data_IF_878617932590
#
_entry.id   IF_878617932590
#
_cell.length_a   1.000
_cell.length_b   1.000
_cell.length_c   1.000
_cell.angle_alpha   90.00
_cell.angle_beta   90.00
_cell.angle_gamma   90.00
#
_symmetry.space_group_name_H-M   'P 1'
#
loop_
_entity.id
_entity.type
_entity.pdbx_description
1 polymer ?
#
# COMPACT_ATOMS: atom_id res chain seq x y z
N UNK A 1 13.27 -43.41 38.64
CA UNK A 1 12.37 -42.82 39.40
C UNK A 1 13.42 -42.32 40.43
N UNK A 2 13.07 -40.79 40.99
CA UNK A 2 11.76 -40.24 39.99
C UNK A 2 12.57 -38.92 38.89
N UNK A 3 11.36 -38.62 38.25
CA UNK A 3 11.35 -37.46 37.80
C UNK A 3 10.86 -36.13 38.34
N UNK A 4 10.77 -34.96 37.17
CA UNK A 4 10.95 -33.37 37.00
C UNK A 4 10.60 -32.33 37.86
N UNK A 5 11.42 -31.18 37.71
CA UNK A 5 10.75 -29.80 38.21
C UNK A 5 11.04 -28.34 37.72
N UNK A 6 10.24 -28.08 36.70
CA UNK A 6 9.25 -26.83 36.81
C UNK A 6 10.03 -25.38 36.40
N UNK A 7 9.90 -25.06 35.24
CA UNK A 7 10.24 -24.18 34.49
C UNK A 7 9.26 -22.88 34.95
N UNK A 8 9.84 -21.77 35.66
CA UNK A 8 9.17 -20.74 36.52
C UNK A 8 8.98 -19.75 35.63
N UNK A 9 7.05 -19.47 34.82
CA UNK A 9 7.43 -18.35 33.99
C UNK A 9 6.53 -17.41 34.97
N UNK A 10 6.88 -16.08 34.92
CA UNK A 10 6.37 -14.84 35.29
C UNK A 10 5.24 -14.71 34.33
N UNK A 11 3.86 -15.04 34.84
CA UNK A 11 2.73 -13.73 34.44
C UNK A 11 2.78 -12.49 34.84
N UNK A 12 2.52 -11.18 34.10
CA UNK A 12 2.20 -9.96 34.74
C UNK A 12 0.61 -10.11 33.47
N UNK A 13 0.12 -9.34 34.32
CA UNK A 13 -1.59 -9.38 33.69
C UNK A 13 -1.67 -7.81 34.24
N UNK A 14 -2.42 -6.78 33.73
CA UNK A 14 -3.26 -5.68 33.77
C UNK A 14 -3.94 -5.03 32.41
N UNK A 15 -5.45 -5.83 32.97
CA UNK A 15 -6.63 -4.73 32.22
C UNK A 15 -6.52 -3.39 32.43
N UNK A 16 -7.00 -2.87 31.66
CA UNK A 16 -8.73 -2.71 30.74
C UNK A 16 -8.37 -0.82 30.47
N UNK A 17 -9.51 -0.77 29.15
CA UNK A 17 -10.49 0.40 29.21
C UNK A 17 -10.80 0.57 28.24
N UNK A 18 -11.93 0.41 27.94
CA UNK A 18 -12.56 1.76 27.08
C UNK A 18 -12.84 1.23 25.42
N UNK A 19 -14.01 0.51 25.18
CA UNK A 19 -14.56 0.39 23.96
C UNK A 19 -16.56 1.11 23.76
N UNK A 20 -16.42 1.91 22.83
CA UNK A 20 -17.83 2.20 22.89
C UNK A 20 -17.81 1.71 21.59
N UNK A 21 -19.53 0.80 21.88
CA UNK A 21 -19.97 0.16 20.55
C UNK A 21 -20.53 0.84 19.35
N UNK A 22 -20.19 0.50 18.20
CA UNK A 22 -21.07 0.95 16.87
C UNK A 22 -21.39 -0.34 16.36
N UNK A 23 -23.04 -0.74 16.55
CA UNK A 23 -24.07 -1.98 15.61
C UNK A 23 -23.79 -1.30 14.31
N UNK A 24 -23.40 -2.26 13.27
CA UNK A 24 -23.78 -2.43 11.73
C UNK A 24 -24.11 -4.07 11.65
N UNK A 25 -25.57 -4.42 11.72
CA UNK A 25 -25.75 -5.35 11.25
C UNK A 25 -25.79 -5.63 9.74
N UNK A 26 -25.18 -6.42 9.33
CA UNK A 26 -25.11 -6.17 7.79
C UNK A 26 -25.19 -8.26 7.61
N UNK A 27 -26.19 -8.44 6.61
CA UNK A 27 -27.60 -9.74 6.20
C UNK A 27 -26.19 -10.50 5.18
N UNK A 28 -25.88 -11.60 5.26
CA UNK A 28 -24.94 -11.85 4.86
C UNK A 28 -25.53 -12.61 3.13
N UNK A 29 -24.78 -11.94 2.29
CA UNK A 29 -25.00 -12.65 1.16
C UNK A 29 -23.73 -13.27 0.23
N UNK A 30 -23.83 -14.30 0.55
CA UNK A 30 -22.74 -15.46 -0.16
C UNK A 30 -23.27 -14.95 -2.03
N UNK A 31 -22.24 -14.57 -2.34
CA UNK A 31 -21.42 -14.47 -3.95
C UNK A 31 -20.04 -14.82 -3.33
N UNK A 32 -19.98 -15.92 -4.24
CA UNK A 32 -18.98 -16.67 -4.52
C UNK A 32 -17.83 -15.76 -5.91
N UNK A 33 -17.30 -15.16 -5.10
CA UNK A 33 -16.46 -14.55 -6.48
C UNK A 33 -15.06 -15.21 -6.89
N UNK A 34 -14.88 -15.17 -8.49
CA UNK A 34 -14.06 -16.34 -8.68
C UNK A 34 -13.10 -15.91 -8.45
N UNK A 35 -11.91 -16.84 -7.88
CA UNK A 35 -10.41 -16.08 -7.54
C UNK A 35 -9.88 -16.02 -8.96
N UNK A 36 -8.95 -14.99 -9.53
CA UNK A 36 -8.43 -14.51 -10.80
C UNK A 36 -7.50 -15.12 -10.98
N UNK A 37 -7.59 -15.97 -11.92
CA UNK A 37 -5.94 -16.68 -12.72
C UNK A 37 -4.60 -16.17 -12.26
N UNK A 38 -3.44 -16.55 -11.94
CA UNK A 38 -2.41 -16.45 -11.31
C UNK A 38 -1.26 -15.51 -12.24
N UNK A 39 -2.06 -15.04 -13.36
CA UNK A 39 -1.42 -13.40 -14.30
C UNK A 39 -2.43 -12.16 -14.48
N UNK A 40 -3.48 -12.05 -13.09
CA UNK A 40 -4.51 -11.05 -13.30
C UNK A 40 -3.35 -10.05 -12.20
N UNK A 41 -2.71 -10.61 -11.27
CA UNK A 41 -2.17 -9.24 -10.37
C UNK A 41 -0.83 -8.85 -11.62
N UNK A 42 0.06 -9.08 -12.23
CA UNK A 42 0.69 -8.61 -13.10
C UNK A 42 0.37 -8.07 -13.81
N UNK A 43 -1.07 -8.04 -14.30
CA UNK A 43 -1.60 -6.80 -15.54
C UNK A 43 -2.22 -6.04 -14.87
N UNK A 44 -2.99 -5.81 -13.56
CA UNK A 44 -3.38 -5.05 -12.69
C UNK A 44 -2.46 -3.66 -11.82
N UNK A 45 -1.08 -4.29 -11.84
CA UNK A 45 0.26 -3.31 -11.69
C UNK A 45 0.53 -2.81 -12.72
N UNK A 46 0.44 -3.37 -13.99
CA UNK A 46 1.26 -2.95 -15.72
C UNK A 46 0.12 -1.86 -16.17
N UNK A 47 -1.17 -2.15 -16.00
CA UNK A 47 -2.10 -1.19 -16.07
C UNK A 47 -1.76 0.60 -15.51
N UNK A 48 -1.63 -0.09 -14.13
CA UNK A 48 -1.78 1.39 -13.45
C UNK A 48 -0.65 2.29 -13.72
N UNK A 49 1.09 1.44 -13.65
CA UNK A 49 1.90 2.27 -14.40
C UNK A 49 2.12 2.60 -15.43
N UNK A 50 1.34 2.40 -16.50
CA UNK A 50 1.18 2.82 -17.87
C UNK A 50 0.25 4.06 -17.63
N UNK A 51 -0.79 3.92 -17.07
CA UNK A 51 -1.69 5.27 -16.58
C UNK A 51 -1.35 6.28 -16.08
N UNK A 52 -0.16 6.23 -15.32
CA UNK A 52 0.56 7.10 -14.28
C UNK A 52 1.53 7.66 -15.61
N UNK A 53 2.15 6.91 -16.23
CA UNK A 53 3.04 7.25 -17.09
C UNK A 53 1.96 8.56 -18.33
N UNK A 54 1.20 8.02 -18.84
CA UNK A 54 0.60 8.56 -20.07
C UNK A 54 -0.13 9.91 -18.80
N UNK A 55 -0.27 9.95 -17.87
CA UNK A 55 -0.96 11.10 -16.90
C UNK A 55 -0.37 11.90 -16.64
N UNK A 56 1.16 11.36 -16.87
CA UNK A 56 2.04 12.18 -16.51
C UNK A 56 2.62 13.19 -17.34
N UNK A 57 2.22 12.33 -19.01
CA UNK A 57 3.03 13.20 -20.03
C UNK A 57 1.59 13.99 -20.49
N UNK A 58 0.08 13.54 -20.52
CA UNK A 58 -1.15 14.49 -20.88
C UNK A 58 -0.80 15.78 -19.75
N UNK A 59 0.11 15.96 -18.74
CA UNK A 59 -0.31 16.89 -17.26
C UNK A 59 0.71 18.01 -18.18
N UNK A 60 1.57 18.44 -19.03
CA UNK A 60 2.62 19.19 -20.02
C UNK A 60 1.43 20.02 -21.20
N UNK A 61 0.31 19.84 -21.04
CA UNK A 61 -0.43 20.45 -22.51
C UNK A 61 -0.93 21.34 -22.20
N UNK A 62 -1.36 22.10 -21.07
CA UNK A 62 -2.35 23.22 -20.44
C UNK A 62 -0.95 23.82 -19.97
N UNK A 63 -0.14 23.96 -20.83
CA UNK A 63 0.78 25.82 -20.73
C UNK A 63 -0.75 27.07 -20.73
N UNK A 64 -0.55 27.46 -19.37
CA UNK A 64 -1.65 29.07 -19.62
C UNK A 64 -0.71 30.12 -21.17
N UNK A 65 -1.84 30.48 -21.65
CA UNK A 65 -0.75 31.46 -22.69
C UNK A 65 -0.05 32.27 -22.06
N UNK A 66 1.04 32.22 -22.14
CA UNK A 66 1.93 33.82 -22.12
C UNK A 66 1.13 34.34 -22.40
N UNK A 67 1.16 35.16 -21.04
CA UNK A 67 0.40 36.61 -21.46
C UNK A 67 1.33 37.93 -21.56
N UNK A 68 1.85 37.81 -23.42
CA UNK A 68 2.43 39.01 -23.52
C UNK A 68 2.62 40.29 -23.01
N UNK A 69 3.56 40.07 -21.52
CA UNK A 69 4.12 41.24 -21.02
C UNK A 69 4.36 42.31 -22.10
N UNK A 70 3.55 43.30 -22.76
CA UNK A 70 2.97 44.33 -23.41
C UNK A 70 4.53 45.28 -22.36
N UNK A 71 5.23 45.63 -23.14
CA UNK A 71 6.41 46.50 -22.45
C UNK A 71 5.72 48.13 -22.04
N UNK A 72 5.31 47.96 -20.78
CA UNK A 72 4.43 49.14 -19.73
C UNK A 72 5.27 50.25 -20.66
N UNK A 73 5.16 51.22 -21.78
CA UNK A 73 5.66 52.31 -21.92
C UNK A 73 5.32 53.37 -21.19
N UNK A 74 6.38 53.70 -20.68
CA UNK A 74 6.13 55.24 -19.45
C UNK A 74 5.30 56.10 -20.25
N UNK A 75 4.14 56.19 -19.86
CA UNK A 75 2.75 57.03 -19.71
C UNK A 75 3.77 58.52 -19.60
N UNK A 76 4.37 59.25 -20.49
CA UNK A 76 4.82 60.38 -20.33
C UNK A 76 3.55 61.77 -20.43
N UNK A 77 3.12 61.55 -19.31
CA UNK A 77 1.84 62.50 -18.96
C UNK A 77 2.81 63.75 -18.28
N UNK A 78 2.07 65.05 -18.85
CA UNK A 78 2.37 66.48 -18.25
C UNK A 78 3.82 66.69 -18.27
N UNK A 79 4.40 66.67 -19.58
CA UNK A 79 5.89 68.21 -19.39
C UNK A 79 4.49 68.99 -19.13
N UNK A 80 4.21 70.16 -18.55
CA UNK A 80 3.76 71.56 -18.26
C UNK A 80 4.94 72.53 -18.30
N UNK A 81 4.90 72.89 -19.99
CA UNK A 81 5.96 73.28 -19.89
C UNK A 81 5.21 75.25 -19.43
N UNK A 82 5.53 75.18 -17.83
CA UNK A 82 5.86 76.04 -16.60
C UNK A 82 6.88 77.37 -17.75
N UNK A 83 6.62 78.12 -18.81
CA UNK A 83 7.43 79.38 -18.73
C UNK A 83 8.47 79.59 -18.15
N UNK A 84 9.91 79.74 -18.94
CA UNK A 84 11.01 79.79 -18.75
C UNK A 84 10.48 81.79 -18.23
N UNK A 85 10.94 82.18 -17.22
CA UNK A 85 11.33 83.50 -16.57
C UNK A 85 12.35 83.36 -15.31
N UNK A 86 13.17 83.22 -15.74
CA UNK A 86 14.30 83.71 -14.54
C UNK A 86 14.41 83.98 -13.10
N UNK A 87 15.13 82.98 -12.36
CA UNK A 87 16.13 83.35 -11.48
C UNK A 87 16.27 82.05 -10.52
N UNK A 88 17.27 81.35 -10.92
CA UNK A 88 17.94 80.18 -10.18
C UNK A 88 19.15 79.10 -10.95
N UNK A 89 20.25 79.72 -11.01
CA UNK A 89 21.31 78.78 -11.53
C UNK A 89 21.29 77.85 -10.57
N UNK A 90 20.84 76.40 -11.31
CA UNK A 90 20.99 75.08 -10.37
C UNK A 90 22.16 74.69 -10.65
N UNK A 91 23.67 75.32 -10.04
CA UNK A 91 24.41 75.44 -10.22
C UNK A 91 24.87 74.10 -10.90
N UNK A 92 25.56 73.66 -11.85
CA UNK A 92 25.68 72.29 -12.75
C UNK A 92 26.91 71.88 -11.58
N UNK A 93 27.55 72.98 -10.71
CA UNK A 93 28.61 72.50 -10.50
C UNK A 93 28.60 71.96 -8.30
N UNK A 94 26.75 72.59 -8.25
CA UNK A 94 26.18 71.52 -7.46
C UNK A 94 25.79 70.12 -7.10
N UNK A 95 25.45 69.88 -8.77
CA UNK A 95 25.33 68.91 -9.40
C UNK A 95 26.27 67.98 -9.38
N UNK A 96 27.41 68.57 -10.02
CA UNK A 96 28.86 67.85 -9.57
C UNK A 96 29.03 67.85 -8.55
N UNK A 97 28.89 68.13 -7.19
CA UNK A 97 29.74 67.85 -6.17
C UNK A 97 28.44 66.80 -5.33
N UNK A 98 27.36 66.88 -5.66
CA UNK A 98 26.08 65.55 -5.56
C UNK A 98 26.67 64.25 -5.80
N UNK A 99 27.52 64.05 -6.77
CA UNK A 99 28.28 62.80 -7.66
C UNK A 99 28.79 62.20 -6.79
N UNK A 100 28.76 60.70 -6.43
CA UNK A 100 29.61 59.93 -5.40
C UNK A 100 30.83 60.32 -6.34
N UNK A 101 31.73 60.38 -5.20
CA UNK A 101 32.96 60.75 -5.29
C UNK A 101 33.49 58.78 -5.29
N UNK A 102 34.67 59.76 -6.35
CA UNK A 102 35.60 58.35 -6.44
C UNK A 102 35.54 56.94 -5.25
N UNK A 103 35.82 57.30 -4.01
CA UNK A 103 35.98 56.86 -2.90
C UNK A 103 34.47 55.99 -2.52
N UNK A 104 33.41 56.79 -2.86
CA UNK A 104 32.20 56.17 -2.64
C UNK A 104 32.12 55.25 -3.61
N UNK A 105 32.59 55.10 -4.81
CA UNK A 105 32.29 54.13 -5.61
C UNK A 105 33.28 52.63 -5.91
N UNK A 106 34.45 53.22 -4.87
CA UNK A 106 34.99 52.22 -4.73
C UNK A 106 34.71 51.36 -3.04
N UNK A 107 33.52 51.83 -2.29
CA UNK A 107 33.00 51.67 -1.00
C UNK A 107 32.02 51.10 -1.87
N UNK A 108 31.35 51.42 -2.29
CA UNK A 108 30.14 50.41 -2.77
C UNK A 108 31.12 49.53 -3.73
N UNK A 109 31.69 49.18 -4.54
CA UNK A 109 32.16 47.77 -5.20
C UNK A 109 32.68 46.88 -3.88
N UNK A 110 33.42 47.33 -3.12
CA UNK A 110 33.89 46.41 -1.88
C UNK A 110 32.99 46.17 -0.84
N UNK A 111 31.98 46.71 -1.18
CA UNK A 111 30.46 45.90 -0.24
C UNK A 111 29.84 45.22 -1.42
N UNK A 112 30.15 45.22 -2.58
CA UNK A 112 29.11 44.56 -3.65
C UNK A 112 30.02 43.05 -3.32
N UNK A 113 31.57 43.46 -3.45
CA UNK A 113 32.18 42.07 -3.65
C UNK A 113 32.42 41.29 -2.18
N UNK A 114 32.27 41.93 -0.84
CA UNK A 114 31.86 41.04 0.19
C UNK A 114 30.48 40.53 0.21
N UNK A 115 29.71 41.23 -0.19
CA UNK A 115 28.32 40.32 -0.26
C UNK A 115 28.39 39.64 -1.32
N UNK A 116 28.86 39.58 -2.45
CA UNK A 116 29.19 38.50 -3.25
C UNK A 116 29.58 37.04 -2.60
N UNK A 117 31.03 37.55 -2.29
CA UNK A 117 31.96 36.10 -1.11
C UNK A 117 31.25 35.49 -0.50
N UNK A 118 30.03 36.65 0.94
CA UNK A 118 28.79 35.81 1.66
C UNK A 118 28.46 35.05 0.91
N UNK A 119 27.68 35.09 0.13
CA UNK A 119 26.10 34.83 -0.52
C UNK A 119 27.16 33.49 -1.41
N UNK A 120 27.77 33.25 -2.00
CA UNK A 120 28.97 32.30 -2.22
C UNK A 120 28.99 31.40 -1.50
N UNK A 121 29.33 31.75 -0.34
CA UNK A 121 29.65 30.74 0.86
C UNK A 121 28.82 30.50 1.58
N UNK A 122 27.54 30.94 1.34
CA UNK A 122 26.34 30.84 1.73
C UNK A 122 25.76 29.14 1.38
N UNK A 123 25.73 29.68 -0.50
CA UNK A 123 25.13 28.77 -1.10
C UNK A 123 26.15 27.41 -1.27
N UNK A 124 27.96 27.76 -0.68
CA UNK A 124 28.43 26.75 -1.04
C UNK A 124 28.12 25.72 0.23
N UNK A 125 27.74 26.22 1.51
CA UNK A 125 27.06 25.86 2.57
C UNK A 125 26.51 24.69 2.40
N UNK A 126 24.92 25.53 2.08
CA UNK A 126 23.95 24.77 1.56
C UNK A 126 23.64 23.73 0.45
N UNK A 127 24.81 23.88 -0.69
CA UNK A 127 24.81 23.00 -1.62
C UNK A 127 25.19 21.52 -0.91
N UNK A 128 26.72 21.67 0.27
CA UNK A 128 27.19 20.94 1.17
C UNK A 128 25.85 20.21 1.53
N UNK A 129 25.16 20.97 2.18
CA UNK A 129 23.85 20.42 3.07
C UNK A 129 23.52 19.38 2.55
N UNK A 130 22.92 20.03 1.09
CA UNK A 130 22.00 19.19 0.17
C UNK A 130 22.74 17.76 0.00
N UNK A 131 24.07 17.81 -0.90
CA UNK A 131 24.30 17.03 -0.90
C UNK A 131 24.37 15.73 0.18
N UNK A 132 25.06 15.84 1.51
CA UNK A 132 24.71 14.92 2.39
C UNK A 132 22.91 14.63 2.62
N UNK A 133 22.37 15.50 2.53
CA UNK A 133 20.70 14.99 2.73
C UNK A 133 20.71 13.93 1.79
N UNK A 134 20.69 14.08 0.40
CA UNK A 134 20.76 13.02 -0.74
C UNK A 134 21.40 11.77 -0.46
N UNK A 135 22.65 11.89 -0.20
CA UNK A 135 23.80 10.43 0.12
C UNK A 135 22.63 9.92 1.39
N UNK A 136 22.33 10.54 2.41
CA UNK A 136 21.22 9.77 3.86
C UNK A 136 20.13 9.43 2.95
N UNK A 137 19.37 10.28 2.00
CA UNK A 137 18.25 9.37 1.42
C UNK A 137 18.24 8.31 0.44
N UNK A 138 19.89 8.13 -0.38
CA UNK A 138 20.16 7.21 -0.71
C UNK A 138 20.32 5.80 -0.03
N UNK A 139 21.03 6.36 1.17
CA UNK A 139 21.74 4.82 1.50
C UNK A 139 19.75 4.19 2.01
N UNK A 140 19.33 5.12 2.95
CA UNK A 140 17.88 4.78 3.50
C UNK A 140 16.91 4.41 2.28
N UNK A 141 17.13 4.37 0.95
CA UNK A 141 16.62 3.94 0.34
C UNK A 141 16.72 2.27 -0.26
N UNK A 142 18.06 2.70 -0.02
CA UNK A 142 19.06 1.40 -0.75
C UNK A 142 18.65 0.06 0.71
N UNK A 143 18.41 0.70 2.02
CA UNK A 143 18.27 0.12 2.91
C UNK A 143 16.62 -0.73 2.91
N UNK A 144 15.95 0.10 2.78
CA UNK A 144 14.61 0.08 2.05
C UNK A 144 14.34 -1.25 1.26
N UNK A 145 14.28 -0.74 -0.02
CA UNK A 145 14.97 -1.69 -1.30
C UNK A 145 15.19 -2.96 -0.75
N UNK A 146 16.38 -3.35 0.16
CA UNK A 146 16.98 -4.61 0.88
C UNK A 146 15.44 -5.44 1.53
N UNK A 147 15.22 -4.76 2.60
CA UNK A 147 14.17 -4.91 3.24
C UNK A 147 12.90 -5.34 2.43
N UNK A 148 12.57 -4.80 1.40
CA UNK A 148 11.21 -5.11 0.91
C UNK A 148 11.27 -6.25 0.06
N UNK A 149 12.69 -6.32 -0.78
CA UNK A 149 12.86 -7.46 -1.49
C UNK A 149 12.97 -8.91 -0.35
N UNK A 150 13.74 -9.00 0.91
CA UNK A 150 13.60 -9.82 2.15
C UNK A 150 11.85 -10.42 2.10
N UNK A 151 11.02 -9.34 2.73
CA UNK A 151 9.84 -9.84 2.76
C UNK A 151 9.13 -10.03 1.89
N UNK A 152 9.19 -9.76 0.74
CA UNK A 152 8.58 -10.21 -0.65
C UNK A 152 9.24 -11.84 -0.87
N UNK A 153 10.28 -12.46 -0.52
CA UNK A 153 10.72 -13.50 -0.72
C UNK A 153 10.26 -14.28 0.73
N UNK A 154 10.13 -14.11 1.50
CA UNK A 154 9.62 -14.93 2.57
C UNK A 154 8.45 -15.03 2.64
N UNK A 155 7.13 -14.13 2.02
CA UNK A 155 5.89 -13.88 1.98
C UNK A 155 5.87 -15.24 1.08
N UNK A 156 6.68 -14.78 -0.22
CA UNK A 156 6.21 -16.50 -1.16
C UNK A 156 6.53 -17.37 -0.39
N UNK A 157 7.64 -17.72 0.17
CA UNK A 157 7.82 -19.34 1.27
C UNK A 157 6.71 -19.17 2.32
N UNK A 158 6.42 -18.70 2.57
CA UNK A 158 5.18 -18.45 3.47
C UNK A 158 4.10 -18.84 2.77
N UNK A 159 3.48 -18.72 1.44
CA UNK A 159 2.47 -18.66 0.66
C UNK A 159 2.34 -20.12 0.52
N UNK A 160 3.97 -20.62 -0.50
CA UNK A 160 4.10 -22.26 -0.91
C UNK A 160 3.84 -23.26 0.50
N UNK A 161 4.22 -22.82 1.66
CA UNK A 161 4.08 -23.42 3.12
C UNK A 161 2.86 -23.77 2.96
N UNK A 162 1.72 -22.68 3.16
CA UNK A 162 0.74 -23.10 3.22
C UNK A 162 -0.46 -23.68 2.61
N UNK A 163 0.35 -23.80 1.39
CA UNK A 163 -0.04 -24.29 -0.21
C UNK A 163 -0.19 -25.58 -0.10
N UNK A 164 1.18 -26.12 0.54
CA UNK A 164 1.43 -27.08 0.89
C UNK A 164 0.89 -28.04 1.84
N UNK A 165 0.71 -27.26 3.10
CA UNK A 165 -0.03 -27.69 4.12
C UNK A 165 -1.10 -27.61 3.80
N UNK A 166 -1.99 -26.98 3.09
CA UNK A 166 -3.48 -26.84 2.65
C UNK A 166 -3.67 -28.42 1.80
N UNK A 167 -2.94 -28.51 0.72
CA UNK A 167 -2.26 -29.92 -0.04
C UNK A 167 -2.60 -31.31 0.67
N UNK A 168 -2.14 -31.20 1.72
CA UNK A 168 -1.80 -32.06 2.53
C UNK A 168 -2.83 -32.81 3.89
N UNK A 169 -3.27 -31.66 4.03
CA UNK A 169 -4.78 -31.98 4.80
C UNK A 169 -5.97 -32.47 4.05
N UNK A 170 -5.71 -31.53 2.70
CA UNK A 170 -6.80 -31.94 1.86
C UNK A 170 -6.61 -33.55 1.42
N UNK A 171 -5.47 -34.24 0.96
CA UNK A 171 -5.13 -35.60 1.05
C UNK A 171 -5.63 -36.32 2.38
N UNK A 172 -5.53 -36.15 3.56
CA UNK A 172 -5.55 -36.94 4.73
C UNK A 172 -7.04 -36.40 5.14
N UNK A 173 -8.07 -35.31 4.65
CA UNK A 173 -9.42 -35.52 4.60
C UNK A 173 -9.99 -36.36 3.69
N UNK A 174 -9.44 -36.68 2.62
CA UNK A 174 -9.88 -37.40 1.57
C UNK A 174 -9.54 -39.06 1.87
N UNK A 175 -7.97 -39.06 2.47
CA UNK A 175 -8.19 -40.54 3.02
C UNK A 175 -8.72 -41.17 4.20
N UNK A 176 -9.00 -40.50 5.16
CA UNK A 176 -10.36 -40.32 6.18
C UNK A 176 -11.67 -40.62 5.92
N UNK A 177 -12.08 -40.06 4.84
CA UNK A 177 -13.47 -40.03 3.83
C UNK A 177 -13.77 -41.24 3.12
N UNK A 178 -12.21 -41.64 2.35
CA UNK A 178 -12.29 -43.12 1.17
C UNK A 178 -12.95 -44.19 1.68
N UNK A 179 -13.61 -44.32 2.76
CA UNK A 179 -14.43 -45.73 3.10
C UNK A 179 -16.14 -45.15 3.20
N UNK A 180 -16.18 -43.90 3.20
CA UNK A 180 -17.54 -43.63 3.71
C UNK A 180 -18.37 -43.14 2.85
N UNK A 181 -19.15 -44.30 2.96
CA UNK A 181 -20.48 -43.79 1.93
C UNK A 181 -21.51 -43.20 2.37
N UNK A 182 -22.18 -42.20 1.39
CA UNK A 182 -23.42 -41.50 1.67
C UNK A 182 -24.60 -41.91 0.84
N UNK A 183 -25.80 -42.66 1.44
CA UNK A 183 -26.55 -43.03 1.27
C UNK A 183 -27.72 -42.13 0.93
N UNK A 184 -28.36 -41.79 0.19
CA UNK A 184 -29.61 -41.16 -0.11
C UNK A 184 -31.23 -41.94 -0.16
N UNK A 185 -31.79 -41.16 0.31
CA UNK A 185 -33.49 -41.72 0.04
C UNK A 185 -33.99 -42.96 0.62
N UNK A 186 -33.22 -43.53 1.68
CA UNK A 186 -33.45 -44.24 2.56
C UNK A 186 -34.63 -43.80 3.72
N UNK A 187 -35.94 -44.35 3.86
CA UNK A 187 -37.08 -43.54 4.26
C UNK A 187 -36.33 -43.88 5.66
N UNK A 188 -37.04 -43.01 7.07
CA UNK A 188 -36.58 -42.52 8.07
C UNK A 188 -37.78 -44.20 8.95
N UNK A 189 -36.96 -44.72 10.17
CA UNK A 189 -37.73 -45.17 11.23
C UNK A 189 -36.84 -45.36 12.25
N UNK A 190 -38.38 -45.59 13.10
CA UNK A 190 -38.21 -45.14 14.81
C UNK A 190 -37.44 -46.25 15.23
N UNK A 191 -36.40 -46.41 16.11
CA UNK A 191 -35.59 -47.28 16.37
C UNK A 191 -35.05 -48.33 15.40
N UNK A 192 -34.42 -47.91 14.00
CA UNK A 192 -34.23 -48.50 13.09
C UNK A 192 -32.59 -49.54 13.48
N UNK A 193 -32.22 -50.42 12.91
CA UNK A 193 -31.20 -51.11 12.57
C UNK A 193 -30.10 -50.64 11.37
N UNK A 194 -30.00 -49.51 11.35
CA UNK A 194 -29.14 -48.86 10.25
C UNK A 194 -27.90 -50.07 9.46
N UNK A 195 -27.29 -51.20 10.26
CA UNK A 195 -26.18 -51.95 9.76
C UNK A 195 -27.25 -52.76 9.03
N UNK A 196 -28.59 -53.71 9.70
CA UNK A 196 -29.16 -54.69 8.47
C UNK A 196 -29.60 -54.27 7.43
N UNK A 197 -30.29 -53.07 7.46
CA UNK A 197 -30.74 -52.53 6.26
C UNK A 197 -29.75 -51.89 4.77
N UNK A 198 -28.84 -51.17 5.60
CA UNK A 198 -27.81 -51.31 4.53
C UNK A 198 -26.97 -52.74 4.16
N UNK A 199 -27.06 -53.49 5.10
CA UNK A 199 -26.53 -55.32 4.48
C UNK A 199 -27.27 -56.11 3.52
N UNK A 200 -28.87 -55.78 3.42
CA UNK A 200 -30.02 -56.28 2.90
C UNK A 200 -29.71 -55.51 1.58
N UNK A 201 -29.96 -53.86 1.50
CA UNK A 201 -29.64 -52.93 0.73
C UNK A 201 -28.27 -53.15 -0.31
N UNK A 202 -26.94 -53.84 0.46
CA UNK A 202 -26.28 -53.74 -0.68
C UNK A 202 -26.34 -55.30 -1.24
N UNK A 203 -26.76 -56.33 -0.42
CA UNK A 203 -26.54 -57.72 -0.98
C UNK A 203 -27.84 -57.36 -1.92
N UNK A 204 -28.81 -57.26 -2.07
CA UNK A 204 -29.47 -56.62 -2.89
C UNK A 204 -29.05 -56.32 -4.38
N UNK A 205 -28.12 -55.32 -4.47
CA UNK A 205 -27.65 -54.11 -5.20
C UNK A 205 -26.29 -55.03 -5.82
N UNK A 206 -25.63 -55.54 -5.07
CA UNK A 206 -23.97 -56.34 -5.45
C UNK A 206 -24.17 -57.55 -6.17
N UNK A 207 -25.33 -58.46 -5.42
CA UNK A 207 -25.68 -59.61 -5.11
C UNK A 207 -24.92 -60.15 -4.22
N UNK A 208 -25.28 -61.61 -3.99
CA UNK A 208 -24.97 -62.74 -2.84
C UNK A 208 -23.52 -63.15 -3.44
N UNK A 209 -22.26 -62.93 -3.86
CA UNK A 209 -21.01 -63.39 -3.78
C UNK A 209 -21.11 -64.45 -2.68
N UNK A 210 -21.64 -64.63 -1.63
CA UNK A 210 -21.34 -66.09 -1.10
C UNK A 210 -19.90 -66.50 -0.49
N UNK A 211 -18.66 -65.22 -0.35
CA UNK A 211 -17.63 -65.74 0.23
C UNK A 211 -16.67 -64.43 1.11
N UNK A 212 -17.72 -63.42 1.09
CA UNK A 212 -17.28 -62.45 1.97
C UNK A 212 -18.14 -61.34 2.86
N UNK A 213 -18.29 -61.76 3.80
CA UNK A 213 -19.29 -61.30 4.77
C UNK A 213 -18.97 -59.48 4.61
N UNK A 214 -19.39 -58.28 4.47
CA UNK A 214 -19.98 -56.98 4.63
C UNK A 214 -19.43 -56.41 6.56
N UNK A 215 -18.30 -55.97 6.32
CA UNK A 215 -17.69 -55.45 7.33
C UNK A 215 -18.17 -53.35 7.71
N UNK A 216 -19.35 -53.28 8.21
CA UNK A 216 -19.71 -52.33 8.78
C UNK A 216 -18.90 -51.59 10.11
N UNK A 217 -18.30 -50.41 9.74
CA UNK A 217 -17.76 -50.26 11.02
C UNK A 217 -18.98 -48.91 11.97
N UNK A 218 -19.45 -48.40 11.31
CA UNK A 218 -20.17 -47.44 11.69
C UNK A 218 -21.23 -47.34 10.60
N UNK A 219 -22.70 -47.15 11.09
CA UNK A 219 -23.47 -46.64 10.38
C UNK A 219 -24.25 -45.50 11.07
N UNK A 220 -24.67 -44.26 10.47
CA UNK A 220 -25.69 -43.33 11.24
C UNK A 220 -26.02 -42.53 10.00
N UNK A 221 -27.28 -41.98 10.28
CA UNK A 221 -27.65 -40.62 9.83
C UNK A 221 -27.15 -39.12 10.06
N UNK A 222 -26.65 -38.64 8.77
CA UNK A 222 -26.44 -37.60 8.85
C UNK A 222 -27.49 -36.43 9.30
N UNK A 223 -27.12 -35.75 10.42
CA UNK A 223 -27.54 -34.58 10.48
C UNK A 223 -28.08 -33.04 9.12
N UNK A 224 -29.30 -33.37 9.24
CA UNK A 224 -30.17 -32.48 8.14
C UNK A 224 -29.73 -31.27 8.62
N UNK A 225 -29.44 -30.16 7.83
CA UNK A 225 -29.05 -28.72 8.07
C UNK A 225 -30.33 -28.49 8.60
N UNK A 226 -31.14 -27.88 9.37
CA UNK A 226 -31.86 -26.90 10.12
C UNK A 226 -32.32 -25.58 9.21
N UNK A 227 -33.33 -25.74 8.31
CA UNK A 227 -34.27 -24.75 7.89
C UNK A 227 -34.15 -25.24 6.11
N UNK A 228 -34.30 -26.30 5.89
CA UNK A 228 -34.48 -26.80 4.81
C UNK A 228 -35.89 -27.26 4.74
N UNK A 229 -37.09 -27.05 4.29
CA UNK A 229 -38.21 -27.50 4.01
C UNK A 229 -37.72 -29.07 3.12
#
# INVERSE_FOLDING_TARGET
>A
PPDPGTIRRHRRNTNEMGNPKRQTQVQGQQGRTPIPKSGSLTRYFKDNIDQEMEAATSKMADADPIEEMQPQSPHMSDYSLKSLDNSGDLDIKEMLRNLPSKADLQTMMGKLEATLHTKLAEMGTEIQQMNLKVTDLEEEKDVMQAQILNISSTLESHIHFMSATQRHIDDLDNRGRRNNLRIRGIPEAQNEDLTAILTELFTLVIGDSGTSQMLIDRAHRSLRPKGLP
#
